data_IF_906709119057
#
_entry.id   IF_906709119057
#
_cell.length_a   1.000
_cell.length_b   1.000
_cell.length_c   1.000
_cell.angle_alpha   90.00
_cell.angle_beta   90.00
_cell.angle_gamma   90.00
#
_symmetry.space_group_name_H-M   'P 1'
#
loop_
_entity.id
_entity.type
_entity.pdbx_description
1 polymer ?
#
# COMPACT_ATOMS: atom_id res chain seq x y z
N UNK A 1 -25.31 -15.84 -6.73
CA UNK A 1 -24.30 -15.58 -7.57
C UNK A 1 -22.87 -15.79 -7.59
N UNK A 2 -21.94 -16.18 -8.32
CA UNK A 2 -20.76 -16.07 -8.52
C UNK A 2 -20.16 -14.95 -8.04
N UNK A 3 -19.17 -14.19 -6.99
CA UNK A 3 -19.12 -12.74 -7.16
C UNK A 3 -17.33 -13.07 -7.38
N UNK A 4 -16.96 -12.79 -8.88
CA UNK A 4 -15.04 -13.14 -8.92
C UNK A 4 -15.26 -11.82 -8.15
N UNK A 5 -13.90 -11.96 -7.36
CA UNK A 5 -13.19 -10.82 -6.15
C UNK A 5 -12.45 -10.23 -7.30
N UNK A 6 -12.44 -8.97 -7.08
CA UNK A 6 -11.21 -8.66 -8.09
C UNK A 6 -10.13 -7.43 -6.90
N UNK A 7 -9.18 -8.57 -7.35
CA UNK A 7 -7.92 -7.95 -6.67
C UNK A 7 -6.42 -6.91 -7.11
N UNK A 8 -6.71 -5.77 -6.90
CA UNK A 8 -5.83 -4.39 -8.04
C UNK A 8 -4.58 -5.07 -7.10
N UNK A 9 -3.50 -5.31 -8.26
CA UNK A 9 -2.27 -5.58 -8.38
C UNK A 9 -1.54 -4.38 -7.91
N UNK A 10 -0.29 -4.27 -6.76
CA UNK A 10 -0.16 -3.13 -6.51
C UNK A 10 -0.88 -2.05 -6.70
N UNK A 11 -1.79 -2.01 -6.73
CA UNK A 11 -3.21 -0.96 -6.24
C UNK A 11 -3.55 -0.97 -8.17
N UNK A 12 -4.14 0.30 -8.13
CA UNK A 12 -4.44 0.75 -9.49
C UNK A 12 -3.23 0.95 -10.69
N UNK A 13 -1.95 -0.10 -10.74
CA UNK A 13 -0.44 0.34 -10.92
C UNK A 13 -0.58 1.01 -12.81
N UNK A 14 -1.78 0.22 -13.74
CA UNK A 14 -2.45 0.98 -14.94
C UNK A 14 -2.23 2.05 -14.61
N UNK A 15 -2.81 2.93 -13.93
CA UNK A 15 -3.42 4.44 -13.82
C UNK A 15 -2.89 5.60 -12.54
N UNK A 16 -1.89 4.99 -11.65
CA UNK A 16 -1.20 5.41 -11.02
C UNK A 16 0.41 4.49 -10.90
N UNK A 17 1.34 5.26 -9.93
CA UNK A 17 2.32 4.88 -9.63
C UNK A 17 2.52 3.46 -8.97
N UNK A 18 2.57 2.27 -9.27
CA UNK A 18 2.54 0.90 -8.34
C UNK A 18 3.25 1.37 -6.96
N UNK A 19 2.52 0.72 -5.95
CA UNK A 19 3.03 0.64 -4.41
C UNK A 19 2.92 1.85 -3.70
N UNK A 20 1.94 3.50 -4.66
CA UNK A 20 1.62 4.01 -3.70
C UNK A 20 0.56 4.54 -3.30
N UNK A 21 0.61 5.34 -2.39
CA UNK A 21 -0.94 6.04 -1.97
C UNK A 21 -2.02 5.96 -2.78
N UNK A 22 -2.06 6.76 -3.85
CA UNK A 22 -2.59 6.99 -5.09
C UNK A 22 -2.79 6.06 -5.74
N UNK A 23 -2.31 5.12 -6.36
CA UNK A 23 -2.78 3.89 -6.93
C UNK A 23 -3.42 3.05 -6.10
N UNK A 24 -3.83 3.21 -4.56
CA UNK A 24 -4.64 2.21 -4.02
C UNK A 24 -5.75 3.22 -3.83
N UNK A 25 -6.16 4.30 -3.46
CA UNK A 25 -6.60 5.69 -3.72
C UNK A 25 -8.07 5.28 -5.12
N UNK A 26 -7.01 5.04 -5.97
CA UNK A 26 -7.50 4.72 -7.51
C UNK A 26 -8.14 3.12 -7.76
N UNK A 27 -7.71 2.11 -7.19
CA UNK A 27 -7.93 0.90 -6.98
C UNK A 27 -9.77 0.67 -6.11
N UNK A 28 -9.52 1.87 -4.78
CA UNK A 28 -10.88 1.80 -4.67
C UNK A 28 -11.58 2.51 -5.11
N UNK A 29 -11.56 3.82 -6.32
CA UNK A 29 -12.47 4.13 -7.17
C UNK A 29 -12.98 3.60 -7.96
N UNK A 30 -11.77 2.91 -8.46
CA UNK A 30 -12.31 1.68 -9.54
C UNK A 30 -13.79 0.41 -8.94
N UNK A 31 -13.38 0.25 -7.62
CA UNK A 31 -13.96 -0.31 -7.31
C UNK A 31 -13.69 -1.96 -6.99
N UNK A 32 -12.02 -1.69 -6.94
CA UNK A 32 -11.44 -3.03 -6.61
C UNK A 32 -11.97 -3.50 -5.18
N UNK A 33 -11.96 -4.93 -4.41
CA UNK A 33 -12.16 -5.59 -3.49
C UNK A 33 -11.44 -5.49 -2.64
N UNK A 34 -9.91 -5.77 -3.16
CA UNK A 34 -8.90 -5.90 -2.51
C UNK A 34 -7.94 -5.29 -3.35
N UNK A 35 -6.52 -4.84 -2.52
CA UNK A 35 -5.16 -4.33 -3.20
C UNK A 35 -4.30 -5.35 -2.78
N UNK A 36 -3.52 -5.63 -3.36
CA UNK A 36 -2.09 -6.89 -3.54
C UNK A 36 -1.48 -4.99 -3.22
N UNK A 37 0.19 -5.30 -2.76
CA UNK A 37 1.13 -4.65 -2.30
C UNK A 37 2.38 -5.55 -2.14
N UNK A 38 3.59 -5.27 -2.57
CA UNK A 38 4.45 -5.24 -1.87
C UNK A 38 5.45 -4.93 -0.56
N UNK A 39 6.42 -5.87 -0.02
CA UNK A 39 6.49 -5.27 1.36
C UNK A 39 8.02 -5.48 1.31
N UNK A 40 8.54 -4.86 1.99
CA UNK A 40 10.20 -4.45 2.24
C UNK A 40 10.68 -3.74 3.11
N UNK A 41 12.10 -4.40 3.71
CA UNK A 41 12.34 -3.81 5.02
C UNK A 41 13.87 -2.68 4.62
N UNK A 42 13.69 -1.66 5.65
CA UNK A 42 14.50 -0.68 5.25
C UNK A 42 16.05 -1.14 6.40
N UNK A 43 16.99 -0.17 6.15
CA UNK A 43 18.00 -0.61 7.23
C UNK A 43 17.58 -0.11 8.56
N UNK A 44 16.93 0.73 8.85
CA UNK A 44 16.25 1.10 9.57
C UNK A 44 14.94 0.34 10.12
N UNK A 45 14.67 -0.25 9.69
CA UNK A 45 13.64 -1.33 10.06
C UNK A 45 12.66 -1.03 10.13
N UNK A 46 12.21 -0.26 9.42
CA UNK A 46 10.83 0.31 8.97
C UNK A 46 10.14 -0.05 7.53
N UNK A 47 8.97 -0.74 7.83
CA UNK A 47 8.26 -1.64 6.80
C UNK A 47 7.70 -0.59 5.83
N UNK A 48 8.19 -0.86 4.79
CA UNK A 48 7.76 -0.01 2.94
C UNK A 48 6.41 -0.83 2.16
N UNK A 49 5.88 -0.49 1.05
CA UNK A 49 5.18 -0.68 0.03
C UNK A 49 6.18 -0.44 -1.12
N UNK A 50 6.90 -0.84 -1.57
CA UNK A 50 7.66 -0.84 -2.71
C UNK A 50 8.11 -2.55 -3.35
N UNK A 51 8.10 -2.73 -5.18
CA UNK A 51 8.40 -3.89 -5.67
C UNK A 51 9.43 -4.36 -4.93
N UNK A 52 10.43 -3.73 -5.96
CA UNK A 52 11.85 -4.33 -6.39
C UNK A 52 12.82 -3.99 -5.41
N UNK A 53 14.15 -4.75 -5.05
CA UNK A 53 14.55 -4.33 -4.05
C UNK A 53 15.81 -3.57 -3.99
N UNK A 54 15.89 -2.73 -4.66
CA UNK A 54 16.49 -1.92 -5.21
C UNK A 54 15.71 -0.13 -5.49
N UNK A 55 16.12 0.96 -5.21
CA UNK A 55 15.47 2.40 -5.64
C UNK A 55 16.52 3.02 -6.28
N UNK A 56 17.01 3.14 -7.35
CA UNK A 56 18.34 4.37 -7.79
C UNK A 56 19.04 3.41 -8.24
N UNK A 57 19.71 2.13 -8.32
CA UNK A 57 20.52 1.46 -7.91
C UNK A 57 21.08 1.33 -7.07
N UNK A 58 20.39 1.47 -5.77
CA UNK A 58 20.87 1.25 -4.11
C UNK A 58 20.03 0.04 -3.57
N UNK A 59 20.01 -0.62 -2.57
CA UNK A 59 19.39 -1.77 -2.37
C UNK A 59 19.07 -0.82 -1.16
N UNK A 60 17.55 -1.13 -1.14
CA UNK A 60 16.26 -0.88 0.04
C UNK A 60 17.16 -1.52 1.36
N UNK A 61 17.28 -2.57 1.38
CA UNK A 61 18.28 -2.83 2.91
C UNK A 61 19.38 -1.89 3.52
N UNK A 62 19.77 -1.19 2.43
CA UNK A 62 20.86 -0.51 2.90
C UNK A 62 21.00 1.06 3.00
N UNK A 63 19.50 1.11 3.06
CA UNK A 63 18.81 2.93 2.96
C UNK A 63 18.28 2.47 4.06
N UNK A 64 17.95 4.23 4.76
CA UNK A 64 16.97 4.55 6.26
C UNK A 64 15.83 4.90 5.32
N UNK A 65 14.64 4.48 5.75
CA UNK A 65 13.40 5.27 5.22
C UNK A 65 13.09 6.82 4.49
N UNK A 66 14.52 7.87 5.89
CA UNK A 66 14.25 8.84 5.56
C UNK A 66 15.02 9.11 3.54
N UNK A 67 15.65 8.12 3.60
CA UNK A 67 17.03 8.38 2.63
C UNK A 67 15.86 7.78 1.52
N UNK A 68 15.16 6.64 1.93
CA UNK A 68 14.58 6.21 0.27
C UNK A 68 13.27 7.21 -0.11
N UNK A 69 12.50 7.96 0.85
CA UNK A 69 11.88 8.95 0.78
C UNK A 69 12.21 9.97 -0.02
N UNK A 70 13.39 10.38 0.26
CA UNK A 70 14.50 11.53 -0.64
C UNK A 70 14.52 10.63 -2.09
N UNK A 71 14.86 9.98 -2.26
CA UNK A 71 15.52 9.53 -3.61
C UNK A 71 14.04 8.70 -4.27
N UNK A 72 12.80 8.94 -4.01
CA UNK A 72 11.86 8.58 -4.30
C UNK A 72 10.90 10.40 -5.09
N UNK A 73 11.35 11.08 -3.90
CA UNK A 73 10.45 12.19 -4.07
C UNK A 73 11.51 13.23 -5.70
N UNK A 74 12.53 12.68 -5.35
CA UNK A 74 13.31 13.27 -6.89
C UNK A 74 12.86 12.55 -7.80
N UNK A 75 12.26 11.78 -7.73
CA UNK A 75 11.47 10.69 -8.95
C UNK A 75 9.69 11.69 -9.04
N UNK A 76 9.71 11.84 -8.25
CA UNK A 76 8.31 12.34 -8.63
C UNK A 76 7.16 11.43 -7.91
N UNK A 77 7.59 10.39 -6.59
CA UNK A 77 6.95 10.33 -5.63
C UNK A 77 7.23 9.52 -4.54
N UNK A 78 6.19 8.92 -3.07
CA UNK A 78 6.36 8.69 -2.13
C UNK A 78 6.78 7.06 -1.59
N UNK A 79 7.07 6.64 -1.10
CA UNK A 79 6.97 5.17 -0.62
C UNK A 79 6.34 5.44 0.67
N UNK A 80 4.88 4.93 0.86
CA UNK A 80 4.49 4.70 1.70
C UNK A 80 5.02 3.62 3.13
N UNK A 81 4.64 3.81 4.08
CA UNK A 81 5.18 2.53 5.55
C UNK A 81 4.05 1.69 5.07
N UNK A 82 4.45 0.87 6.34
CA UNK A 82 3.52 -0.33 6.29
C UNK A 82 3.34 -0.60 7.87
N UNK A 83 2.00 0.03 8.41
CA UNK A 83 2.16 -0.57 9.93
C UNK A 83 1.95 -1.54 10.19
N UNK A 84 2.69 -2.10 11.01
CA UNK A 84 1.76 -3.64 11.90
C UNK A 84 1.54 -2.82 13.16
N UNK A 85 0.18 -3.21 13.32
CA UNK A 85 -0.81 -3.20 14.61
C UNK A 85 -0.41 -4.18 15.12
N UNK A 86 0.61 -4.55 15.90
CA UNK A 86 -0.28 -6.46 17.27
C UNK A 86 -1.41 -6.48 17.60
N UNK A 87 -2.02 -7.32 17.04
CA UNK A 87 -3.59 -7.80 17.53
C UNK A 87 -3.34 -7.96 19.21
N UNK A 88 -3.45 -6.88 19.92
CA UNK A 88 -3.09 -7.07 21.22
C UNK A 88 -3.53 -5.82 22.23
N UNK A 89 -3.21 -4.53 21.77
CA UNK A 89 -3.36 -3.28 22.26
C UNK A 89 -5.02 -3.14 22.43
N UNK A 90 -5.67 -3.38 23.42
CA UNK A 90 -6.89 -2.27 23.63
C UNK A 90 -7.15 -0.95 23.90
N UNK A 91 -6.72 -0.77 22.39
CA UNK A 91 -7.90 1.18 22.52
C UNK A 91 -8.61 0.53 21.03
N UNK A 92 -10.01 1.02 21.78
CA UNK A 92 -11.13 1.18 21.04
C UNK A 92 -11.51 2.11 20.00
N UNK A 93 -12.16 1.93 18.88
CA UNK A 93 -12.25 2.56 17.53
C UNK A 93 -11.57 2.20 16.77
N UNK A 94 -12.21 1.35 15.47
CA UNK A 94 -12.33 1.81 13.89
C UNK A 94 -13.57 1.67 13.79
N UNK A 95 -14.28 2.49 13.21
CA UNK A 95 -15.59 2.71 13.04
C UNK A 95 -15.20 2.58 11.09
N UNK A 96 -15.24 1.08 10.69
CA UNK A 96 -15.47 1.29 9.11
C UNK A 96 -16.48 1.64 8.95
N UNK A 97 -16.18 2.93 7.81
CA UNK A 97 -17.52 3.21 6.70
C UNK A 97 -17.51 1.76 6.13
N UNK A 98 -18.35 0.65 6.20
CA UNK A 98 -19.10 -0.26 5.92
C UNK A 98 -20.26 0.89 4.66
N UNK A 99 -19.87 1.54 3.75
CA UNK A 99 -21.46 1.81 3.22
C UNK A 99 -21.62 0.34 2.99
N UNK A 100 -23.09 0.14 2.84
CA UNK A 100 -24.13 -1.33 3.41
C UNK A 100 -24.08 -1.79 2.13
N UNK A 101 -23.20 -2.72 1.64
CA UNK A 101 -23.91 -3.15 0.73
C UNK A 101 -25.59 -3.63 1.03
N UNK A 102 -26.36 -3.13 0.90
CA UNK A 102 -27.55 -3.50 0.86
C UNK A 102 -28.22 -4.74 -0.23
N UNK A 103 -27.99 -6.11 1.14
CA UNK A 103 -28.66 -7.35 0.76
C UNK A 103 -30.15 -6.98 -0.03
N UNK A 104 -31.09 -7.68 -1.16
CA UNK A 104 -32.05 -7.90 -1.33
C UNK A 104 -32.86 -6.47 -2.43
N UNK A 105 -33.40 -7.28 -3.34
CA UNK A 105 -34.26 -8.23 -3.78
C UNK A 105 -34.11 -8.56 -5.25
#
# INVERSE_FOLDING_TARGET
MLTNRIIAHRGASNCAKENTIEAYEKAIELGAEFIEFDVRITKDGVLISHHDPMIANQAISQLSFAQINRIAGQQGFRVPTVAVRPKGDLLAHWKAHRRSFKTES
#
